data_IF_662304284949
#
_entry.id   IF_662304284949
#
_cell.length_a   1.000
_cell.length_b   1.000
_cell.length_c   1.000
_cell.angle_alpha   90.00
_cell.angle_beta   90.00
_cell.angle_gamma   90.00
#
_symmetry.space_group_name_H-M   'P 1'
#
loop_
_entity.id
_entity.type
_entity.pdbx_description
1 polymer ?
#
# COMPACT_ATOMS: atom_id res chain seq x y z
N UNK A 1 -4.52 -17.65 5.24
CA UNK A 1 -4.02 -17.63 3.51
C UNK A 1 -2.85 -18.74 3.03
N UNK A 2 -3.79 -19.42 2.20
CA UNK A 2 -2.42 -20.33 1.43
C UNK A 2 -2.04 -19.16 0.54
N UNK A 3 -0.73 -18.99 0.28
CA UNK A 3 -0.10 -17.88 -0.67
C UNK A 3 -0.25 -18.62 -1.94
N UNK A 4 -0.78 -17.95 -3.36
CA UNK A 4 -1.08 -18.55 -4.61
C UNK A 4 -0.45 -18.86 -5.12
N UNK A 5 0.83 -18.69 -4.90
CA UNK A 5 2.20 -19.28 -5.32
C UNK A 5 3.00 -19.50 -4.55
N UNK A 6 4.03 -20.62 -4.40
CA UNK A 6 4.85 -20.41 -3.57
C UNK A 6 6.24 -19.24 -3.43
N UNK A 7 6.62 -18.80 -2.77
CA UNK A 7 7.74 -17.44 -3.10
C UNK A 7 8.72 -18.29 -4.26
N UNK A 8 9.31 -17.54 -5.05
CA UNK A 8 10.00 -17.93 -5.87
C UNK A 8 11.12 -18.35 -5.63
N UNK A 9 11.34 -19.79 -6.30
CA UNK A 9 12.35 -20.66 -6.00
C UNK A 9 14.20 -19.91 -5.58
N UNK A 10 13.94 -18.45 -6.17
CA UNK A 10 15.29 -17.99 -5.92
C UNK A 10 15.40 -16.40 -5.10
N UNK A 11 13.63 -16.88 -4.57
CA UNK A 11 13.65 -16.05 -3.60
C UNK A 11 13.46 -13.92 -3.36
N UNK A 12 13.21 -14.32 -4.67
CA UNK A 12 13.26 -12.51 -5.52
C UNK A 12 12.31 -11.74 -4.69
N UNK A 13 11.23 -11.98 -4.31
CA UNK A 13 10.29 -10.76 -3.62
C UNK A 13 9.89 -11.79 -2.32
N UNK A 14 11.28 -11.45 -1.28
CA UNK A 14 10.90 -12.22 0.15
C UNK A 14 10.84 -10.61 1.01
N UNK A 15 10.66 -10.27 2.31
CA UNK A 15 9.76 -11.07 2.52
C UNK A 15 8.19 -10.73 1.38
N UNK A 16 7.71 -11.73 1.92
CA UNK A 16 6.01 -11.37 1.05
C UNK A 16 4.88 -10.20 1.86
N UNK A 17 5.31 -9.99 2.97
CA UNK A 17 4.58 -8.71 3.56
C UNK A 17 5.73 -8.31 4.11
N UNK A 18 5.81 -6.75 3.62
CA UNK A 18 7.05 -5.82 4.06
C UNK A 18 6.53 -4.80 5.03
N UNK A 19 6.10 -4.35 6.11
CA UNK A 19 5.86 -3.42 6.32
C UNK A 19 6.71 -2.40 6.83
N UNK A 20 6.25 -1.17 6.31
CA UNK A 20 6.77 -0.05 6.30
C UNK A 20 6.48 1.53 7.12
N UNK A 21 7.22 1.56 8.14
CA UNK A 21 6.30 2.53 9.55
C UNK A 21 7.20 4.36 8.20
N UNK A 22 6.79 5.54 9.11
CA UNK A 22 5.93 6.23 8.35
C UNK A 22 6.54 7.03 9.84
N UNK A 23 7.25 7.65 10.17
CA UNK A 23 7.61 8.25 11.56
C UNK A 23 7.45 9.37 11.56
N UNK A 24 7.28 9.98 10.56
CA UNK A 24 7.00 11.45 10.39
C UNK A 24 5.81 11.55 9.68
N UNK A 25 4.77 10.54 9.48
CA UNK A 25 3.29 10.63 8.90
C UNK A 25 2.62 10.88 9.19
N UNK A 26 1.74 12.05 8.89
CA UNK A 26 0.52 13.00 9.70
C UNK A 26 -0.80 12.83 8.71
N UNK A 27 -1.84 12.67 9.31
CA UNK A 27 -3.43 13.16 8.50
C UNK A 27 -3.50 14.35 8.58
N UNK A 28 -3.96 15.22 6.93
CA UNK A 28 -4.07 16.15 6.99
C UNK A 28 -5.66 15.83 7.69
N UNK A 29 -6.14 17.39 8.99
CA UNK A 29 -7.68 17.03 8.90
C UNK A 29 -8.65 17.45 7.78
N UNK A 30 -8.25 18.63 6.80
CA UNK A 30 -8.60 18.94 5.99
C UNK A 30 -9.51 17.74 4.83
N UNK A 31 -8.29 17.06 3.97
CA UNK A 31 -8.31 16.65 2.98
C UNK A 31 -8.48 14.71 3.58
N UNK A 32 -7.74 14.62 4.87
CA UNK A 32 -7.74 13.37 4.80
C UNK A 32 -6.23 12.76 4.62
N UNK A 33 -5.31 13.43 3.69
CA UNK A 33 -3.93 12.48 3.63
C UNK A 33 -3.31 12.93 4.38
N UNK A 34 -2.53 11.32 4.08
CA UNK A 34 -1.42 11.18 4.70
C UNK A 34 -0.08 11.75 3.68
N UNK A 35 0.60 12.82 3.66
CA UNK A 35 1.43 13.14 1.98
C UNK A 35 3.03 12.49 2.56
N UNK A 36 3.56 12.39 3.70
CA UNK A 36 4.44 11.61 3.33
C UNK A 36 4.56 10.05 3.54
N UNK A 37 3.16 9.26 3.93
CA UNK A 37 3.37 7.89 3.60
C UNK A 37 2.86 8.15 1.89
N UNK A 38 2.21 9.17 1.41
CA UNK A 38 2.28 8.99 -0.13
C UNK A 38 3.38 8.89 -0.63
N UNK A 39 4.17 10.11 -0.18
CA UNK A 39 5.49 10.21 -1.43
C UNK A 39 6.73 8.79 -0.57
N UNK A 40 6.20 7.89 -0.04
CA UNK A 40 6.94 7.04 0.70
C UNK A 40 6.41 5.84 -0.31
N UNK A 41 5.35 5.43 -0.61
CA UNK A 41 4.41 4.81 -1.94
C UNK A 41 5.53 5.09 -2.90
N UNK A 42 5.32 6.07 -3.77
CA UNK A 42 5.38 6.81 -4.82
C UNK A 42 6.91 6.37 -5.05
N UNK A 43 8.00 6.78 -3.90
CA UNK A 43 9.38 6.32 -4.22
C UNK A 43 9.72 5.00 -4.21
N UNK A 44 9.19 4.13 -3.53
CA UNK A 44 9.64 2.62 -3.42
C UNK A 44 8.54 1.83 -4.67
N UNK A 45 7.72 2.59 -5.50
CA UNK A 45 7.58 2.10 -6.47
C UNK A 45 8.71 2.41 -7.71
N UNK A 46 9.17 3.66 -7.76
CA UNK A 46 9.95 4.02 -8.42
C UNK A 46 11.11 3.59 -8.11
N UNK A 47 11.88 2.71 -6.73
CA UNK A 47 12.80 1.75 -6.79
C UNK A 47 12.25 0.47 -7.00
N UNK A 48 11.12 -0.12 -6.95
CA UNK A 48 11.01 -1.42 -7.67
C UNK A 48 11.00 -1.03 -9.52
N UNK A 49 10.66 -0.20 -10.01
CA UNK A 49 10.19 0.04 -11.20
C UNK A 49 11.83 0.03 -11.84
N UNK A 50 12.95 0.46 -11.19
CA UNK A 50 14.37 0.55 -11.39
C UNK A 50 15.33 -1.06 -10.98
N UNK A 51 14.51 -1.58 -9.85
CA UNK A 51 15.37 -2.94 -9.23
C UNK A 51 14.89 -4.21 -10.74
N UNK A 52 15.89 -4.58 -11.10
CA UNK A 52 15.98 -6.04 -11.72
C UNK A 52 15.26 -6.88 -11.21
N UNK A 53 14.94 -7.65 -9.68
CA UNK A 53 14.02 -8.25 -8.94
C UNK A 53 12.31 -8.00 -9.72
N UNK A 54 12.43 -6.80 -10.25
CA UNK A 54 10.74 -6.30 -10.14
C UNK A 54 10.94 -6.28 -11.82
N UNK A 55 11.94 -6.83 -12.70
CA UNK A 55 11.42 -6.53 -14.06
C UNK A 55 10.13 -7.49 -14.87
N UNK A 56 10.82 -8.84 -14.83
CA UNK A 56 10.20 -9.74 -15.26
C UNK A 56 9.51 -11.13 -14.45
N UNK A 57 8.73 -11.74 -14.37
CA UNK A 57 7.99 -12.70 -13.84
C UNK A 57 8.45 -14.15 -14.18
N UNK A 58 8.77 -15.12 -13.73
CA UNK A 58 9.38 -15.77 -13.94
C UNK A 58 8.60 -16.89 -15.61
N UNK A 59 7.61 -16.54 -15.82
CA UNK A 59 7.07 -16.66 -16.91
C UNK A 59 7.19 -15.61 -18.45
N UNK A 60 8.26 -14.85 -17.98
CA UNK A 60 8.68 -13.85 -19.17
C UNK A 60 7.86 -12.12 -18.74
N UNK A 61 6.57 -12.54 -18.65
CA UNK A 61 5.54 -11.44 -18.59
C UNK A 61 6.36 -9.99 -17.29
N UNK A 62 5.50 -8.90 -17.52
CA UNK A 62 6.43 -8.10 -16.49
C UNK A 62 5.69 -7.76 -15.48
N UNK A 63 6.45 -7.13 -14.60
CA UNK A 63 5.89 -7.46 -13.12
C UNK A 63 5.07 -6.76 -13.08
N UNK A 64 3.55 -6.26 -12.42
CA UNK A 64 2.90 -5.18 -12.49
C UNK A 64 2.64 -4.84 -10.66
N UNK A 65 2.11 -3.76 -10.59
CA UNK A 65 1.93 -2.88 -9.53
C UNK A 65 0.54 -2.31 -9.19
N UNK A 66 0.04 -2.76 -7.68
CA UNK A 66 -0.69 -1.95 -7.66
C UNK A 66 -0.95 -0.98 -5.95
N UNK A 67 -1.99 0.01 -5.89
CA UNK A 67 -1.74 0.63 -4.87
C UNK A 67 -3.35 0.77 -4.40
N UNK A 68 -3.45 0.47 -2.78
CA UNK A 68 -4.65 0.68 -2.11
C UNK A 68 -4.40 1.75 -1.26
N UNK A 69 -5.25 2.86 -1.21
CA UNK A 69 -5.28 3.57 0.18
C UNK A 69 -6.48 2.65 0.74
N UNK A 70 -6.16 2.30 1.95
CA UNK A 70 -7.24 1.35 3.07
C UNK A 70 -8.45 2.35 3.92
N UNK A 71 -7.84 3.71 3.74
CA UNK A 71 -9.36 4.59 4.88
C UNK A 71 -9.52 5.74 4.27
N UNK A 72 -9.43 6.43 3.15
CA UNK A 72 -9.70 7.51 2.67
C UNK A 72 -9.24 7.22 0.84
N UNK A 73 -10.16 8.00 0.11
CA UNK A 73 -10.18 7.97 -1.41
C UNK A 73 -9.00 9.13 -1.87
N UNK A 74 -9.12 10.24 -0.93
CA UNK A 74 -8.46 11.26 -1.05
C UNK A 74 -6.89 10.78 -1.22
N UNK A 75 -6.42 9.98 -0.38
CA UNK A 75 -5.20 9.51 -0.10
C UNK A 75 -4.86 8.57 -1.71
N UNK A 76 -5.72 8.16 -2.24
CA UNK A 76 -6.01 7.47 -3.17
C UNK A 76 -5.71 8.07 -4.61
N UNK A 77 -6.41 9.59 -4.84
CA UNK A 77 -6.27 10.24 -5.57
C UNK A 77 -4.91 11.50 -5.26
N UNK A 78 -4.37 11.66 -4.05
CA UNK A 78 -3.57 12.29 -3.99
C UNK A 78 -1.53 11.47 -4.75
N UNK A 79 -1.83 10.16 -4.26
CA UNK A 79 -0.45 9.09 -4.68
C UNK A 79 -0.74 8.79 -6.43
N UNK A 80 -1.79 8.83 -7.15
CA UNK A 80 -2.17 8.99 -8.28
C UNK A 80 -1.75 10.12 -8.98
N UNK A 81 -1.93 11.06 -8.41
CA UNK A 81 -1.77 12.67 -8.69
C UNK A 81 0.29 12.62 -8.46
N UNK A 82 0.87 12.08 -7.79
CA UNK A 82 1.86 11.93 -7.25
C UNK A 82 2.77 10.97 -8.57
N UNK A 83 1.99 10.15 -9.04
CA UNK A 83 2.12 8.56 -9.66
C UNK A 83 2.23 9.55 -11.22
N UNK A 84 1.22 10.44 -11.51
CA UNK A 84 1.12 11.04 -13.00
C UNK A 84 2.25 12.17 -12.90
N UNK A 85 2.90 13.09 -12.39
CA UNK A 85 3.77 13.65 -12.33
C UNK A 85 5.01 13.48 -12.19
N UNK A 86 5.03 12.41 -11.62
CA UNK A 86 6.71 11.84 -11.29
C UNK A 86 7.36 11.56 -12.83
N UNK A 87 8.59 11.89 -13.38
CA UNK A 87 9.71 12.30 -14.14
C UNK A 87 9.97 10.84 -14.75
N UNK A 88 9.93 9.69 -13.97
CA UNK A 88 10.19 8.91 -14.06
C UNK A 88 9.29 7.51 -14.61
N UNK A 89 8.16 8.23 -13.75
CA UNK A 89 6.43 7.08 -14.69
C UNK A 89 5.85 7.70 -15.66
N UNK A 90 6.20 7.42 -17.03
CA UNK A 90 5.13 8.21 -17.94
C UNK A 90 3.92 7.27 -18.22
N UNK A 91 2.97 7.46 -19.33
CA UNK A 91 1.51 6.62 -19.24
C UNK A 91 2.14 5.32 -20.06
N UNK A 92 3.42 4.97 -20.69
CA UNK A 92 3.71 3.97 -21.36
C UNK A 92 4.04 3.03 -19.97
N UNK A 93 4.96 3.56 -19.30
CA UNK A 93 5.39 2.71 -17.76
C UNK A 93 4.36 2.31 -17.18
N UNK A 94 2.84 3.13 -16.67
CA UNK A 94 1.87 2.60 -16.18
C UNK A 94 1.17 1.81 -16.98
N UNK A 95 1.21 1.41 -18.47
CA UNK A 95 -0.03 1.03 -18.99
C UNK A 95 1.02 -0.02 -18.74
N UNK A 96 2.12 -0.59 -19.04
CA UNK A 96 2.98 -1.52 -19.31
C UNK A 96 3.57 -2.33 -18.11
N UNK A 97 3.13 -2.13 -16.84
CA UNK A 97 3.03 -2.23 -15.73
C UNK A 97 1.81 -2.49 -15.09
N UNK A 98 1.28 -2.20 -15.55
CA UNK A 98 -0.72 -1.86 -15.00
C UNK A 98 -0.38 -1.24 -13.84
N UNK A 99 0.28 -0.61 -13.96
CA UNK A 99 0.10 0.37 -12.61
C UNK A 99 -1.67 0.91 -12.20
N UNK A 100 -1.97 0.54 -10.94
CA UNK A 100 -3.20 1.21 -10.83
C UNK A 100 -3.55 1.36 -9.52
N UNK A 101 -3.96 2.85 -9.44
CA UNK A 101 -4.06 3.21 -7.60
C UNK A 101 -5.72 3.19 -7.24
N UNK A 102 -6.15 3.07 -6.38
CA UNK A 102 -7.59 3.51 -5.77
C UNK A 102 -7.56 2.81 -4.39
N UNK A 103 -9.18 2.68 -4.32
CA UNK A 103 -9.33 1.74 -3.24
C UNK A 103 -9.34 0.92 -3.02
N UNK A 104 -10.09 -0.24 -2.12
CA UNK A 104 -10.03 -1.79 -2.22
C UNK A 104 -10.85 -2.29 -3.28
N UNK A 105 -12.08 -1.82 -3.70
CA UNK A 105 -12.97 -1.47 -4.48
C UNK A 105 -12.48 -1.40 -6.21
N UNK A 106 -11.83 -0.78 -6.44
CA UNK A 106 -11.10 -0.52 -7.38
C UNK A 106 -10.00 -2.04 -8.28
N UNK A 107 -10.09 -3.23 -7.11
CA UNK A 107 -9.60 -4.26 -7.28
C UNK A 107 -10.16 -5.03 -6.80
N UNK A 108 -11.67 -4.64 -7.14
CA UNK A 108 -12.06 -6.34 -7.17
C UNK A 108 -12.20 -7.33 -8.34
N UNK A 109 -11.76 -8.34 -8.18
CA UNK A 109 -11.22 -9.18 -9.43
C UNK A 109 -10.51 -9.21 -9.70
N UNK A 110 -9.04 -8.33 -9.40
CA UNK A 110 -8.11 -7.82 -10.02
C UNK A 110 -6.92 -8.49 -9.20
N UNK A 111 -5.78 -8.12 -9.59
CA UNK A 111 -4.45 -9.12 -8.44
C UNK A 111 -3.06 -8.32 -9.53
N UNK A 112 -2.32 -7.97 -8.88
CA UNK A 112 -1.01 -7.29 -8.86
C UNK A 112 0.09 -8.27 -8.27
N UNK A 113 1.49 -8.45 -9.11
CA UNK A 113 2.35 -9.04 -8.26
C UNK A 113 2.64 -8.21 -7.13
N UNK A 114 3.21 -7.14 -7.15
CA UNK A 114 3.74 -6.51 -6.14
C UNK A 114 2.14 -5.13 -5.88
N UNK A 115 1.66 -4.84 -3.97
CA UNK A 115 0.28 -4.40 -3.57
C UNK A 115 1.68 -3.09 -2.61
N UNK A 116 1.21 -1.89 -2.88
CA UNK A 116 0.89 -1.22 -1.79
C UNK A 116 0.02 -0.52 -1.16
N UNK A 117 -0.17 -1.03 0.06
CA UNK A 117 -1.25 -0.58 1.12
C UNK A 117 -0.87 0.98 1.74
N UNK A 118 -1.70 1.83 1.88
CA UNK A 118 -1.35 3.19 2.20
C UNK A 118 -2.54 2.88 3.24
N UNK A 119 -2.01 2.87 5.03
CA UNK A 119 -3.12 2.75 5.67
C UNK A 119 -3.42 3.91 6.69
N UNK A 120 -2.77 5.85 5.74
CA UNK A 120 -3.28 6.94 5.74
C UNK A 120 -3.19 7.43 7.78
N UNK A 121 -4.04 6.34 8.42
CA UNK A 121 -4.09 7.13 9.44
C UNK A 121 -2.56 7.34 10.10
N UNK A 122 -2.62 8.39 10.73
CA UNK A 122 -1.81 8.84 11.63
C UNK A 122 -2.29 9.50 13.00
N UNK A 123 -1.62 9.55 14.22
CA UNK A 123 -1.62 10.60 15.23
C UNK A 123 -1.76 11.53 14.90
N UNK A 124 -2.23 13.17 15.48
CA UNK A 124 -2.30 14.21 15.51
C UNK A 124 -1.33 14.28 16.66
N UNK A 125 -0.39 15.09 15.78
CA UNK A 125 1.23 15.70 16.31
C UNK A 125 0.31 16.59 17.63
N UNK A 126 -0.27 17.63 17.14
CA UNK A 126 -0.81 18.75 17.97
C UNK A 126 -1.65 18.30 19.31
N UNK A 127 -2.67 17.19 18.82
CA UNK A 127 -3.27 16.29 20.15
C UNK A 127 -2.76 15.61 20.98
N UNK A 128 -1.56 15.74 21.93
CA UNK A 128 -1.67 14.60 23.04
C UNK A 128 -2.55 13.74 23.43
N UNK A 129 -4.26 14.39 23.30
CA UNK A 129 -4.93 12.86 23.67
C UNK A 129 -5.31 12.38 22.56
N UNK A 130 -5.09 12.28 20.94
CA UNK A 130 -5.54 11.45 20.14
C UNK A 130 -4.95 10.31 20.32
N UNK A 131 -6.22 9.55 20.11
CA UNK A 131 -5.65 7.78 20.47
C UNK A 131 -6.13 7.18 19.13
N UNK A 132 -5.75 6.18 18.86
CA UNK A 132 -5.86 5.17 17.69
C UNK A 132 -7.14 4.50 18.49
N UNK A 133 -8.35 4.98 17.47
CA UNK A 133 -9.59 4.29 17.98
C UNK A 133 -9.25 2.78 16.91
N UNK A 134 -10.10 2.12 17.63
CA UNK A 134 -9.84 0.23 16.91
C UNK A 134 -10.67 0.09 15.52
N UNK A 135 -10.62 -0.28 14.51
CA UNK A 135 -11.37 0.01 13.10
C UNK A 135 -11.71 -2.28 13.52
N UNK A 136 -12.85 -1.87 13.78
CA UNK A 136 -13.96 -3.37 14.30
C UNK A 136 -14.72 -2.94 13.54
N UNK A 137 -15.29 -2.55 12.74
CA UNK A 137 -16.36 -2.53 11.95
C UNK A 137 -16.05 -3.45 10.29
N UNK A 138 -17.24 -4.20 10.16
CA UNK A 138 -17.23 -5.23 9.52
C UNK A 138 -16.85 -4.68 8.03
N UNK A 139 -17.24 -3.46 7.60
CA UNK A 139 -16.81 -3.06 6.15
C UNK A 139 -15.01 -2.87 6.37
N UNK A 140 -14.77 -2.07 7.30
CA UNK A 140 -12.90 -1.44 7.27
C UNK A 140 -12.35 -3.18 7.11
N UNK A 141 -12.83 -4.24 7.72
CA UNK A 141 -12.26 -5.17 7.65
C UNK A 141 -12.19 -6.35 6.37
N UNK A 142 -13.41 -6.14 6.01
CA UNK A 142 -13.61 -6.47 4.74
C UNK A 142 -12.42 -5.83 3.63
N UNK A 143 -12.97 -4.37 3.45
CA UNK A 143 -11.78 -3.81 2.74
C UNK A 143 -10.03 -4.53 2.63
N UNK A 144 -10.05 -4.62 4.06
CA UNK A 144 -8.53 -5.02 4.12
C UNK A 144 -8.15 -6.40 3.73
N UNK A 145 -9.25 -7.59 4.26
CA UNK A 145 -9.21 -8.46 3.33
C UNK A 145 -9.19 -8.43 1.81
N UNK A 146 -9.83 -7.82 0.99
CA UNK A 146 -9.81 -7.73 -0.52
C UNK A 146 -8.80 -6.77 -0.71
N UNK A 147 -8.17 -6.25 0.13
CA UNK A 147 -6.97 -5.82 -0.35
C UNK A 147 -5.47 -6.25 -0.26
N UNK A 148 -5.58 -7.14 0.76
CA UNK A 148 -4.25 -8.07 1.72
C UNK A 148 -4.53 -9.21 0.44
N UNK A 149 -6.03 -9.75 -0.17
CA UNK A 149 -5.39 -10.44 -0.74
C UNK A 149 -5.44 -10.03 -2.42
N UNK A 150 -4.92 -9.12 -2.40
CA UNK A 150 -4.72 -8.78 -4.40
C UNK A 150 -2.95 -8.92 -4.52
N UNK A 151 -2.13 -9.15 -3.72
CA UNK A 151 -1.14 -9.45 -4.13
C UNK A 151 -0.88 -11.11 -4.60
N UNK A 152 0.48 -10.80 -5.79
CA UNK A 152 0.27 -12.41 -5.80
C UNK A 152 1.53 -12.25 -5.43
N UNK A 153 2.55 -11.71 -5.11
CA UNK A 153 3.63 -12.28 -4.38
C UNK A 153 3.97 -11.31 -3.83
N UNK A 154 3.76 -10.18 -3.40
CA UNK A 154 4.38 -8.92 -2.14
C UNK A 154 3.99 -8.30 -2.10
N UNK A 155 3.51 -7.54 -0.45
CA UNK A 155 2.86 -6.43 -0.18
C UNK A 155 3.82 -5.53 0.54
N UNK A 156 4.09 -4.19 0.34
CA UNK A 156 4.45 -3.18 1.25
C UNK A 156 3.36 -2.62 1.64
N UNK A 157 3.47 -2.65 3.24
CA UNK A 157 2.06 -1.94 4.07
C UNK A 157 2.78 -1.06 4.71
N UNK A 158 2.07 0.27 4.37
CA UNK A 158 2.84 1.83 4.60
C UNK A 158 1.57 1.97 6.02
N UNK A 159 2.31 2.25 6.92
CA UNK A 159 1.51 3.17 8.06
C UNK A 159 2.71 4.16 9.38
N UNK A 160 1.81 4.97 9.83
CA UNK A 160 1.71 5.85 10.56
C UNK A 160 1.80 6.10 11.85
N UNK A 161 1.09 4.96 12.58
CA UNK A 161 1.05 4.97 14.13
C UNK A 161 1.50 3.38 14.82
N UNK A 162 2.92 3.86 14.88
CA UNK A 162 3.69 3.04 16.05
C UNK A 162 2.99 1.96 16.98
N UNK A 163 3.49 0.24 16.42
CA UNK A 163 2.78 -1.16 17.01
C UNK A 163 2.92 -0.27 18.76
N UNK A 164 3.26 0.07 19.55
CA UNK A 164 2.80 0.16 20.91
C UNK A 164 1.57 1.14 20.98
N UNK A 165 1.28 1.69 19.93
CA UNK A 165 -0.19 2.73 20.09
C UNK A 165 -1.46 1.93 19.92
N UNK A 166 -1.31 0.74 19.57
CA UNK A 166 -2.45 -0.27 19.48
C UNK A 166 -3.07 -0.74 20.55
N UNK A 167 -3.87 -0.10 21.16
CA UNK A 167 -3.96 -0.53 22.82
C UNK A 167 -5.12 -1.83 22.66
N UNK A 168 -5.63 -1.95 21.70
CA UNK A 168 -7.08 -2.71 21.42
C UNK A 168 -6.81 -4.01 20.52
N UNK A 169 -6.74 -4.98 21.55
CA UNK A 169 -6.26 -6.51 20.24
C UNK A 169 -7.15 -6.92 19.64
N UNK A 170 -8.57 -6.63 19.53
CA UNK A 170 -10.08 -6.70 18.75
C UNK A 170 -9.33 -5.45 17.21
N UNK A 171 -8.45 -4.75 17.30
CA UNK A 171 -8.05 -4.36 15.98
C UNK A 171 -7.55 -4.69 15.03
N UNK A 172 -8.30 -4.96 14.05
CA UNK A 172 -7.60 -6.01 12.89
C UNK A 172 -6.27 -5.46 12.33
N UNK A 173 -5.69 -3.93 12.68
CA UNK A 173 -4.63 -3.55 12.45
C UNK A 173 -3.48 -4.57 13.28
N UNK A 174 -3.70 -4.45 14.13
CA UNK A 174 -3.10 -5.79 15.56
C UNK A 174 -2.96 -6.75 15.30
#
# INVERSE_FOLDING_TARGET
LKPLRHPHPKGLLKPALVPVFIENGYQNTNNKVNEPEAKAVVEKLVECLNDPNYQKRPNGSLCTFGIISLLAEDQAKYIKDLILRHPQIGEKVIEERNITCGDAYAFQGDERDVMFLSMVKALDADDLNDTVRALVDKGTKQRFNVAATRARDQVFLYHSIPLQEFRNQDDWRF
#
